data_IF_653118555635
#
_entry.id   IF_653118555635
#
_cell.length_a   1.000
_cell.length_b   1.000
_cell.length_c   1.000
_cell.angle_alpha   90.00
_cell.angle_beta   90.00
_cell.angle_gamma   90.00
#
_symmetry.space_group_name_H-M   'P 1'
#
loop_
_entity.id
_entity.type
_entity.pdbx_description
1 polymer ?
#
# COMPACT_ATOMS: atom_id res chain seq x y z
N UNK A 1 -59.53 74.96 23.76
CA UNK A 1 -59.23 73.56 22.77
C UNK A 1 -58.37 72.31 23.20
N UNK A 2 -58.39 71.83 23.78
CA UNK A 2 -57.97 70.78 23.98
C UNK A 2 -57.47 69.49 23.42
N UNK A 3 -56.45 68.79 23.43
CA UNK A 3 -56.52 67.75 22.18
C UNK A 3 -56.75 66.36 22.74
N UNK A 4 -57.27 65.33 21.95
CA UNK A 4 -58.42 64.55 22.28
C UNK A 4 -57.32 63.34 23.27
N UNK A 5 -56.93 62.91 24.37
CA UNK A 5 -56.51 61.47 24.19
C UNK A 5 -57.03 60.39 23.96
N UNK A 6 -56.33 59.44 22.66
CA UNK A 6 -56.91 58.30 22.01
C UNK A 6 -56.55 57.47 23.56
N UNK A 7 -57.07 56.46 24.07
CA UNK A 7 -57.15 55.67 25.06
C UNK A 7 -56.88 54.45 23.98
N UNK A 8 -55.64 53.75 24.63
CA UNK A 8 -54.91 52.94 23.64
C UNK A 8 -55.66 51.96 24.75
N UNK A 9 -56.50 50.55 24.44
CA UNK A 9 -56.99 49.81 25.02
C UNK A 9 -55.94 48.17 25.20
N UNK A 10 -55.11 48.77 25.74
CA UNK A 10 -54.54 47.30 26.06
C UNK A 10 -54.99 46.22 26.61
N UNK A 11 -55.10 45.61 25.73
CA UNK A 11 -56.22 44.32 26.39
C UNK A 11 -54.61 43.21 26.97
N UNK A 12 -55.51 42.26 27.66
CA UNK A 12 -54.92 41.82 28.49
C UNK A 12 -53.18 40.58 28.08
N UNK A 13 -52.36 41.13 28.20
CA UNK A 13 -51.12 40.53 27.77
C UNK A 13 -51.32 39.00 28.17
N UNK A 14 -51.13 38.00 27.30
CA UNK A 14 -51.85 36.59 26.95
C UNK A 14 -50.22 35.70 27.82
N UNK A 15 -49.71 36.65 28.12
CA UNK A 15 -48.17 36.43 28.73
C UNK A 15 -48.35 36.10 30.23
N UNK A 16 -49.44 36.65 30.98
CA UNK A 16 -49.90 36.71 32.73
C UNK A 16 -50.41 35.37 32.87
N UNK A 17 -51.20 34.85 31.49
CA UNK A 17 -51.81 33.29 32.37
C UNK A 17 -50.90 31.82 31.71
N UNK A 18 -49.68 31.89 31.79
CA UNK A 18 -48.84 30.54 31.68
C UNK A 18 -49.25 29.89 30.55
N UNK A 19 -50.39 30.74 29.44
CA UNK A 19 -50.40 29.70 28.10
C UNK A 19 -49.92 29.53 26.89
N UNK A 20 -48.17 29.92 26.84
CA UNK A 20 -47.12 29.67 26.13
C UNK A 20 -46.89 28.43 26.26
N UNK A 21 -47.54 27.21 26.23
CA UNK A 21 -47.37 25.83 26.10
C UNK A 21 -47.05 25.77 24.25
N UNK A 22 -45.83 26.89 24.46
CA UNK A 22 -44.98 25.96 23.15
C UNK A 22 -44.72 24.62 22.57
N UNK A 23 -45.84 23.93 22.23
CA UNK A 23 -45.08 22.42 22.10
C UNK A 23 -43.97 22.97 20.86
N UNK A 24 -43.37 22.29 21.80
CA UNK A 24 -41.84 22.19 20.90
C UNK A 24 -42.64 20.85 19.63
N UNK A 25 -41.83 21.42 18.71
CA UNK A 25 -41.96 20.35 17.78
C UNK A 25 -40.85 19.22 17.35
N UNK A 26 -41.08 18.06 16.94
CA UNK A 26 -40.58 17.13 17.21
C UNK A 26 -39.04 17.56 16.22
N UNK A 27 -38.27 16.85 16.80
CA UNK A 27 -36.60 17.36 17.04
C UNK A 27 -36.33 17.04 15.87
N UNK A 28 -35.42 17.68 14.43
CA UNK A 28 -35.25 17.59 13.24
C UNK A 28 -34.67 16.31 13.52
N UNK A 29 -34.85 14.95 12.13
CA UNK A 29 -33.88 13.93 11.83
C UNK A 29 -32.40 14.11 12.20
N UNK A 30 -31.25 13.35 12.58
CA UNK A 30 -30.47 13.67 12.70
C UNK A 30 -29.48 13.77 11.08
N UNK A 31 -28.70 14.26 10.42
CA UNK A 31 -28.09 14.40 9.34
C UNK A 31 -27.68 12.18 9.14
N UNK A 32 -27.91 12.31 7.80
CA UNK A 32 -26.74 10.85 7.53
C UNK A 32 -25.77 10.78 7.48
N UNK A 33 -24.87 9.77 8.41
CA UNK A 33 -23.39 9.80 7.56
C UNK A 33 -23.18 9.78 6.29
N UNK A 34 -21.82 10.56 5.68
CA UNK A 34 -21.39 10.30 4.64
C UNK A 34 -20.75 9.81 4.59
N UNK A 35 -20.41 8.86 3.43
CA UNK A 35 -19.20 8.34 3.25
C UNK A 35 -17.99 9.00 3.09
N UNK A 36 -17.05 9.06 3.41
CA UNK A 36 -15.70 9.80 2.58
C UNK A 36 -15.60 9.81 1.30
N UNK A 37 -15.25 10.89 0.63
CA UNK A 37 -14.24 10.74 -0.55
C UNK A 37 -13.33 10.60 -0.55
N UNK A 38 -12.72 9.35 -1.31
CA UNK A 38 -11.50 9.34 -1.20
C UNK A 38 -10.96 9.63 -2.85
N UNK A 39 -9.53 9.94 -2.61
CA UNK A 39 -9.34 10.65 -4.23
C UNK A 39 -8.91 9.31 -5.29
N UNK A 40 -9.28 9.26 -5.63
CA UNK A 40 -9.28 7.51 -6.92
C UNK A 40 -7.80 8.20 -7.88
N UNK A 41 -6.91 7.26 -7.25
CA UNK A 41 -6.27 6.99 -8.35
C UNK A 41 -6.78 6.38 -9.45
N UNK A 42 -5.98 6.52 -10.89
CA UNK A 42 -6.24 5.84 -11.64
C UNK A 42 -6.04 4.51 -11.83
N UNK A 43 -6.65 3.35 -11.26
CA UNK A 43 -6.08 2.23 -11.53
C UNK A 43 -5.93 1.60 -12.64
N UNK A 44 -6.88 1.73 -13.88
CA UNK A 44 -6.48 1.67 -15.16
C UNK A 44 -4.84 2.42 -15.69
N UNK A 45 -4.48 2.75 -15.24
CA UNK A 45 -2.84 3.59 -15.83
C UNK A 45 -1.96 2.72 -14.99
N UNK A 46 -2.21 2.39 -13.77
CA UNK A 46 -1.29 1.97 -13.46
C UNK A 46 -1.15 0.28 -13.17
N UNK A 47 -2.47 -0.56 -14.02
CA UNK A 47 -2.31 -1.51 -14.49
C UNK A 47 -1.89 -1.70 -15.56
N UNK A 48 -2.30 -0.73 -16.63
CA UNK A 48 -1.00 -0.71 -17.89
C UNK A 48 0.20 -0.17 -17.74
N UNK A 49 0.36 0.47 -16.82
CA UNK A 49 2.26 0.46 -16.57
C UNK A 49 2.69 -0.90 -16.27
N UNK A 50 1.90 -1.37 -15.02
CA UNK A 50 2.66 -2.78 -14.87
C UNK A 50 2.84 -3.68 -16.27
N UNK A 51 1.83 -3.78 -16.77
CA UNK A 51 2.07 -4.42 -18.17
C UNK A 51 3.23 -3.92 -18.81
N UNK A 52 3.19 -2.86 -19.30
CA UNK A 52 4.22 -2.44 -19.81
C UNK A 52 5.70 -2.77 -19.01
N UNK A 53 5.92 -2.45 -17.98
CA UNK A 53 6.89 -2.72 -17.38
C UNK A 53 7.45 -4.35 -17.69
N UNK A 54 6.36 -5.49 -17.32
CA UNK A 54 6.79 -7.20 -17.12
C UNK A 54 7.19 -6.92 -19.05
N UNK A 55 6.76 -6.22 -20.15
CA UNK A 55 7.22 -6.35 -21.31
C UNK A 55 8.47 -5.84 -21.65
N UNK A 56 8.99 -5.04 -21.02
CA UNK A 56 10.11 -4.46 -20.62
C UNK A 56 11.45 -5.16 -20.25
N UNK A 57 10.90 -5.38 -18.70
CA UNK A 57 11.69 -6.72 -18.37
C UNK A 57 12.03 -8.20 -19.30
N UNK A 58 11.00 -8.31 -20.21
CA UNK A 58 11.23 -9.99 -20.86
C UNK A 58 12.65 -9.27 -22.00
N UNK A 59 12.28 -8.29 -22.65
CA UNK A 59 13.36 -7.54 -23.34
C UNK A 59 14.58 -7.38 -23.00
N UNK A 60 14.94 -6.98 -21.83
CA UNK A 60 16.06 -6.77 -21.23
C UNK A 60 16.68 -7.57 -21.17
N UNK A 61 15.67 -8.98 -20.68
CA UNK A 61 16.39 -10.13 -20.07
C UNK A 61 16.71 -11.37 -21.69
N UNK A 62 16.18 -10.51 -22.46
CA UNK A 62 16.41 -11.11 -24.03
C UNK A 62 17.73 -10.44 -24.59
N UNK A 63 17.85 -8.98 -24.20
CA UNK A 63 18.93 -9.01 -24.55
C UNK A 63 20.13 -8.95 -23.49
N UNK A 64 19.89 -9.31 -22.36
CA UNK A 64 20.83 -9.79 -21.45
C UNK A 64 21.36 -10.85 -21.90
N UNK A 65 20.78 -11.95 -22.23
CA UNK A 65 21.12 -13.30 -22.61
C UNK A 65 22.30 -13.08 -23.97
N UNK A 66 21.50 -12.41 -24.79
CA UNK A 66 22.51 -12.08 -26.17
C UNK A 66 24.03 -11.41 -25.97
N UNK A 67 23.89 -10.39 -24.87
CA UNK A 67 24.90 -10.01 -24.77
C UNK A 67 26.10 -10.66 -23.47
N UNK A 68 25.64 -11.32 -22.51
CA UNK A 68 26.43 -12.52 -21.78
C UNK A 68 27.03 -13.55 -22.42
N UNK A 69 25.94 -13.94 -23.83
CA UNK A 69 26.75 -14.62 -24.55
C UNK A 69 27.50 -14.00 -25.71
N UNK A 70 27.56 -12.90 -26.16
CA UNK A 70 29.23 -12.46 -26.55
C UNK A 70 30.16 -12.24 -26.15
N UNK A 71 29.91 -12.12 -25.34
CA UNK A 71 30.93 -11.30 -23.47
C UNK A 71 32.10 -13.04 -23.59
N UNK A 72 30.92 -14.00 -23.50
CA UNK A 72 32.07 -15.55 -23.32
C UNK A 72 32.58 -15.84 -24.32
N UNK A 73 31.81 -15.64 -25.59
CA UNK A 73 31.93 -16.00 -26.91
C UNK A 73 33.64 -14.95 -27.59
N UNK A 74 33.76 -13.93 -26.85
CA UNK A 74 34.83 -13.01 -27.32
C UNK A 74 35.80 -13.33 -26.14
N UNK A 75 35.66 -13.66 -25.18
CA UNK A 75 36.76 -14.36 -23.72
C UNK A 75 37.01 -15.47 -24.27
N UNK A 76 36.30 -16.49 -24.77
CA UNK A 76 37.07 -17.43 -25.40
C UNK A 76 37.83 -17.88 -26.73
N UNK A 77 37.72 -16.81 -27.24
CA UNK A 77 38.03 -16.22 -28.40
C UNK A 77 39.09 -15.78 -28.25
N UNK A 78 40.10 -15.01 -27.15
CA UNK A 78 41.10 -14.46 -26.71
C UNK A 78 42.49 -15.11 -26.89
N UNK A 79 43.33 -15.09 -27.60
CA UNK A 79 44.59 -16.11 -27.63
C UNK A 79 45.24 -16.60 -26.17
N UNK A 80 45.40 -17.30 -25.90
CA UNK A 80 46.66 -17.77 -24.88
C UNK A 80 47.35 -16.84 -24.50
N UNK A 81 47.00 -15.58 -24.04
CA UNK A 81 48.26 -14.55 -23.50
C UNK A 81 47.79 -14.93 -22.11
N UNK A 82 49.13 -15.83 -21.56
CA UNK A 82 49.28 -15.96 -19.94
C UNK A 82 49.42 -14.49 -19.12
N UNK A 83 48.28 -13.65 -19.74
CA UNK A 83 48.19 -12.37 -18.87
C UNK A 83 46.41 -12.21 -18.05
N UNK A 84 46.21 -13.37 -17.74
CA UNK A 84 45.04 -13.44 -16.74
C UNK A 84 44.63 -11.58 -16.54
N UNK A 85 44.99 -11.10 -16.69
CA UNK A 85 44.59 -9.26 -15.99
C UNK A 85 44.68 -8.73 -17.15
N UNK A 86 44.33 -8.50 -18.43
CA UNK A 86 44.47 -7.73 -19.51
C UNK A 86 42.90 -7.95 -19.87
N UNK A 87 41.70 -7.68 -19.10
CA UNK A 87 40.31 -7.68 -20.58
C UNK A 87 40.69 -6.48 -21.29
N UNK A 88 40.40 -7.05 -22.73
CA UNK A 88 40.39 -6.05 -23.63
C UNK A 88 39.48 -5.39 -24.03
N UNK A 89 39.55 -3.90 -23.93
CA UNK A 89 38.74 -2.88 -24.28
C UNK A 89 37.51 -3.25 -24.64
N UNK A 90 37.09 -4.05 -26.02
CA UNK A 90 36.18 -4.51 -26.46
C UNK A 90 35.00 -5.04 -25.49
N UNK A 91 36.05 -6.24 -24.74
CA UNK A 91 35.49 -7.20 -23.44
C UNK A 91 35.05 -5.85 -22.58
N UNK A 92 35.13 -5.05 -22.19
CA UNK A 92 35.01 -3.98 -20.87
C UNK A 92 33.78 -3.07 -21.52
N UNK A 93 33.97 -3.09 -22.35
CA UNK A 93 33.04 -1.98 -22.95
C UNK A 93 31.42 -2.78 -23.26
N UNK A 94 31.66 -4.39 -23.27
CA UNK A 94 30.36 -5.03 -23.31
C UNK A 94 29.65 -5.40 -21.57
N UNK A 95 30.71 -5.36 -20.85
CA UNK A 95 30.74 -5.43 -19.60
C UNK A 95 30.09 -4.32 -18.78
N UNK A 96 30.58 -2.93 -19.35
CA UNK A 96 29.37 -1.73 -18.96
C UNK A 96 28.22 -1.86 -19.62
N UNK A 97 28.10 -2.30 -20.80
CA UNK A 97 26.95 -2.53 -21.08
C UNK A 97 25.93 -3.70 -20.67
N UNK A 98 26.48 -4.75 -19.96
CA UNK A 98 25.62 -5.40 -18.93
C UNK A 98 25.40 -4.78 -18.02
N UNK A 99 26.21 -4.06 -17.56
CA UNK A 99 25.68 -3.51 -16.40
C UNK A 99 24.66 -2.65 -16.53
N UNK A 100 24.93 -1.50 -17.02
CA UNK A 100 23.56 -0.22 -17.48
C UNK A 100 22.26 -1.78 -18.02
N UNK A 101 22.14 -2.28 -18.47
CA UNK A 101 21.14 -3.00 -18.96
C UNK A 101 20.26 -3.93 -17.42
N UNK A 102 21.20 -4.57 -16.36
CA UNK A 102 21.14 -4.67 -15.31
C UNK A 102 20.32 -3.32 -14.16
N UNK A 103 21.12 -2.03 -14.60
CA UNK A 103 20.52 -1.30 -13.43
C UNK A 103 19.47 -0.75 -14.11
N UNK A 104 18.97 -1.04 -15.24
CA UNK A 104 17.57 -0.43 -15.71
C UNK A 104 16.94 -1.47 -15.92
N UNK A 105 17.27 -2.68 -15.91
CA UNK A 105 16.35 -4.12 -15.24
C UNK A 105 15.66 -3.84 -13.38
N UNK A 106 17.04 -3.17 -12.82
CA UNK A 106 16.97 -2.62 -11.38
C UNK A 106 15.75 -1.82 -10.97
N UNK A 107 16.02 -0.80 -12.06
CA UNK A 107 14.59 0.68 -11.78
C UNK A 107 13.73 0.09 -12.02
N UNK A 108 13.54 -0.89 -12.96
CA UNK A 108 11.73 -1.39 -13.74
C UNK A 108 11.13 -2.01 -12.49
N UNK A 109 11.87 -2.88 -11.75
CA UNK A 109 12.08 -3.79 -10.10
C UNK A 109 11.70 -2.67 -8.80
N UNK A 110 12.11 -1.85 -9.40
CA UNK A 110 11.60 -0.62 -7.86
C UNK A 110 10.40 0.46 -8.66
N UNK A 111 10.18 0.83 -9.80
CA UNK A 111 9.09 1.28 -10.18
C UNK A 111 7.71 0.28 -9.97
N UNK A 112 8.05 -1.02 -10.27
CA UNK A 112 6.95 -1.98 -10.35
C UNK A 112 6.60 -2.42 -9.07
N UNK A 113 7.47 -2.21 -7.87
CA UNK A 113 7.06 -2.49 -6.54
C UNK A 113 6.33 -1.19 -5.75
N UNK A 114 6.59 0.05 -6.68
CA UNK A 114 6.02 1.15 -6.22
C UNK A 114 4.59 1.40 -6.17
N UNK A 115 4.31 0.79 -7.82
CA UNK A 115 3.20 0.40 -8.30
C UNK A 115 2.32 -0.53 -7.58
N UNK A 116 2.61 -1.43 -7.18
CA UNK A 116 2.29 -2.46 -6.33
C UNK A 116 1.95 -2.08 -4.60
N UNK A 117 2.32 -1.28 -4.21
CA UNK A 117 2.60 -0.17 -3.13
C UNK A 117 0.89 0.92 -3.17
N UNK A 118 1.60 1.54 -4.28
CA UNK A 118 0.11 2.31 -4.93
C UNK A 118 -0.90 1.74 -4.89
N UNK A 119 -1.10 0.33 -5.43
CA UNK A 119 -2.47 -0.60 -5.85
C UNK A 119 -2.83 -0.77 -4.37
N UNK A 120 -2.37 -0.83 -3.20
CA UNK A 120 -2.41 -1.45 -2.12
C UNK A 120 -3.31 -0.46 -1.49
N UNK A 121 -2.64 0.50 -1.00
CA UNK A 121 -2.77 1.76 -0.81
C UNK A 121 -4.23 2.59 -1.25
N UNK A 122 -4.51 2.00 -2.01
CA UNK A 122 -5.97 2.49 -2.63
C UNK A 122 -7.19 1.57 -2.26
N UNK A 123 -6.54 0.44 -1.84
CA UNK A 123 -7.17 -0.41 -1.95
C UNK A 123 -7.71 -0.38 -0.25
N UNK A 124 -6.41 0.10 0.59
CA UNK A 124 -6.99 0.03 2.38
C UNK A 124 -7.60 1.50 2.19
N UNK A 125 -7.35 2.38 1.83
CA UNK A 125 -8.10 3.87 1.47
C UNK A 125 -9.79 3.35 1.47
N UNK A 126 -9.84 2.54 0.34
CA UNK A 126 -11.50 2.61 -0.17
C UNK A 126 -11.97 1.52 1.47
N UNK A 127 -11.26 0.63 1.68
CA UNK A 127 -11.60 -0.44 3.05
C UNK A 127 -11.82 0.36 4.49
N UNK A 128 -10.86 1.61 4.41
CA UNK A 128 -10.98 2.43 5.19
C UNK A 128 -12.46 3.75 5.66
N UNK A 129 -12.26 4.02 4.10
CA UNK A 129 -13.67 4.82 4.48
C UNK A 129 -15.23 4.17 4.39
N UNK A 130 -15.28 2.91 3.95
CA UNK A 130 -16.22 1.85 4.36
C UNK A 130 -16.42 1.70 5.48
N UNK A 131 -15.25 1.22 6.71
CA UNK A 131 -15.59 0.94 7.80
C UNK A 131 -15.74 2.09 8.42
N UNK A 132 -15.15 3.15 7.55
CA UNK A 132 -15.92 4.51 8.73
C UNK A 132 -17.21 4.86 8.95
N UNK A 133 -17.29 4.71 7.40
CA UNK A 133 -19.11 4.91 7.35
C UNK A 133 -19.81 3.78 8.05
N UNK A 134 -19.64 2.86 7.92
CA UNK A 134 -20.46 1.74 8.81
C UNK A 134 -20.62 1.98 10.15
N UNK A 135 -19.01 2.65 11.02
CA UNK A 135 -19.30 3.08 12.20
C UNK A 135 -20.03 4.07 12.61
N UNK A 136 -19.80 5.15 11.40
CA UNK A 136 -20.54 6.33 12.01
C UNK A 136 -22.27 5.99 11.59
N UNK A 137 -22.60 5.07 11.05
CA UNK A 137 -23.92 4.48 11.27
C UNK A 137 -24.24 3.47 12.01
N UNK A 138 -23.29 2.98 12.88
CA UNK A 138 -23.63 2.02 14.45
C UNK A 138 -23.81 3.69 15.39
N UNK A 139 -22.76 4.33 15.74
CA UNK A 139 -22.93 5.65 16.61
C UNK A 139 -24.15 6.49 16.37
N UNK A 140 -24.63 6.91 15.25
CA UNK A 140 -25.80 7.17 15.00
C UNK A 140 -27.00 7.28 15.71
N UNK A 141 -27.05 5.62 16.09
CA UNK A 141 -27.98 4.88 17.03
C UNK A 141 -28.13 5.23 18.51
N UNK A 142 -28.60 5.62 18.97
CA UNK A 142 -29.10 5.74 20.76
C UNK A 142 -28.31 5.41 21.56
N UNK A 143 -27.79 5.20 22.50
CA UNK A 143 -27.23 4.26 23.48
C UNK A 143 -28.70 3.41 24.00
N UNK A 144 -29.77 4.08 24.27
CA UNK A 144 -30.93 3.54 25.02
C UNK A 144 -31.38 2.79 23.94
N UNK A 145 -31.32 2.34 22.21
CA UNK A 145 -31.62 1.74 21.41
C UNK A 145 -30.91 0.94 21.24
N UNK A 146 -29.56 1.01 21.66
CA UNK A 146 -28.65 -0.09 20.75
C UNK A 146 -28.68 -1.60 21.58
N UNK A 147 -28.61 -2.31 20.43
CA UNK A 147 -28.38 -3.84 20.73
C UNK A 147 -27.04 -4.09 21.05
N UNK A 148 -26.84 -5.45 22.12
CA UNK A 148 -25.59 -5.69 22.55
C UNK A 148 -24.95 -6.28 21.42
N UNK A 149 -25.68 -6.83 20.18
CA UNK A 149 -25.09 -6.77 18.85
C UNK A 149 -24.69 -6.15 18.20
N UNK A 150 -25.52 -4.41 18.00
CA UNK A 150 -24.74 -3.78 17.72
C UNK A 150 -22.84 -3.09 18.31
N UNK A 151 -23.54 -3.47 19.23
CA UNK A 151 -21.74 -2.71 20.13
C UNK A 151 -20.33 -3.98 19.68
N UNK A 152 -21.02 -5.02 19.99
CA UNK A 152 -20.18 -6.03 19.81
C UNK A 152 -19.86 -5.71 17.79
N UNK A 153 -20.56 -5.75 16.97
CA UNK A 153 -20.44 -4.79 15.56
C UNK A 153 -19.57 -4.16 15.36
N UNK A 154 -19.67 -2.91 15.96
CA UNK A 154 -19.09 -1.68 16.51
C UNK A 154 -17.54 -1.90 16.75
N UNK A 155 -17.71 -2.44 17.89
CA UNK A 155 -15.78 -2.87 18.03
C UNK A 155 -15.85 -3.54 17.19
N UNK A 156 -15.83 -4.55 16.84
CA UNK A 156 -15.31 -5.55 15.75
C UNK A 156 -14.55 -4.30 14.11
N UNK A 157 -15.51 -3.72 13.93
CA UNK A 157 -15.35 -2.70 12.96
C UNK A 157 -14.09 -1.52 13.16
N UNK A 158 -14.40 -1.08 14.60
CA UNK A 158 -13.33 -0.29 14.89
C UNK A 158 -12.17 -0.86 15.01
N UNK A 159 -12.00 -2.33 15.92
CA UNK A 159 -10.63 -3.02 15.52
C UNK A 159 -10.40 -3.24 13.91
N UNK A 160 -10.70 -3.53 13.29
CA UNK A 160 -10.67 -3.61 11.71
C UNK A 160 -10.52 -2.56 11.22
N UNK A 161 -10.58 -1.79 11.53
CA UNK A 161 -10.23 -0.24 11.22
C UNK A 161 -8.79 0.17 12.08
N UNK A 162 -8.70 -0.43 12.70
CA UNK A 162 -6.98 -0.23 13.36
C UNK A 162 -6.43 -0.86 12.58
N UNK A 163 -6.19 -2.47 12.36
CA UNK A 163 -5.89 -3.18 11.36
C UNK A 163 -5.43 -2.13 9.62
N UNK A 164 -6.68 -1.55 9.63
CA UNK A 164 -6.50 -1.37 8.09
C UNK A 164 -5.11 0.26 8.18
N UNK A 165 -5.02 1.12 9.06
CA UNK A 165 -4.47 1.75 9.77
C UNK A 165 -3.11 1.19 9.87
N UNK A 166 -3.12 0.27 10.35
CA UNK A 166 -1.26 -0.25 10.31
C UNK A 166 -1.11 -0.86 9.70
N UNK A 167 -1.92 -1.47 8.73
CA UNK A 167 -1.08 -2.23 7.00
C UNK A 167 -1.12 -0.55 6.08
N UNK A 168 -1.80 0.52 6.46
CA UNK A 168 -1.42 1.81 5.75
C UNK A 168 -0.06 2.00 6.03
N UNK A 169 0.05 1.73 7.49
CA UNK A 169 1.59 2.78 7.88
C UNK A 169 3.03 2.00 7.27
N UNK A 170 2.70 0.44 7.46
CA UNK A 170 3.84 -0.48 7.11
C UNK A 170 3.99 0.11 5.43
N UNK A 171 3.18 0.19 4.78
CA UNK A 171 3.33 0.58 3.39
C UNK A 171 4.09 1.82 3.32
N UNK A 172 4.10 2.97 4.11
CA UNK A 172 4.77 4.09 4.29
C UNK A 172 6.21 3.83 4.94
N UNK A 173 6.31 2.94 5.57
CA UNK A 173 7.44 2.27 6.61
C UNK A 173 8.44 1.73 5.36
N UNK A 174 7.66 0.77 4.40
CA UNK A 174 8.56 0.08 3.61
C UNK A 174 9.01 0.72 2.77
N UNK A 175 7.88 1.70 2.07
CA UNK A 175 8.89 2.75 0.80
C UNK A 175 9.46 3.81 1.80
N UNK A 176 9.70 4.28 2.59
CA UNK A 176 10.67 4.83 3.36
C UNK A 176 12.31 3.95 3.68
N UNK A 177 11.83 2.70 3.88
CA UNK A 177 13.08 2.00 3.69
C UNK A 177 13.78 1.24 3.07
N UNK A 178 12.80 1.45 1.36
CA UNK A 178 13.19 0.70 -0.28
C UNK A 178 13.88 2.31 -0.37
N UNK A 179 13.41 3.71 -0.46
CA UNK A 179 13.99 4.73 -0.76
C UNK A 179 15.49 4.81 0.29
N UNK A 180 15.89 4.43 1.53
CA UNK A 180 16.77 4.96 2.33
C UNK A 180 17.81 3.51 1.64
N UNK A 181 18.01 2.47 0.97
CA UNK A 181 18.33 1.36 0.51
C UNK A 181 18.56 1.45 -0.79
N UNK A 182 17.76 2.07 -2.02
CA UNK A 182 18.27 2.35 -2.92
C UNK A 182 18.99 3.31 -2.98
N UNK A 183 18.86 4.61 -2.24
CA UNK A 183 20.18 5.47 -1.66
C UNK A 183 21.64 5.36 -1.85
N UNK A 184 21.74 4.37 -1.31
CA UNK A 184 23.05 3.68 -0.45
C UNK A 184 23.19 3.06 -1.56
N UNK A 185 22.58 2.03 -2.24
CA UNK A 185 23.08 1.45 -3.43
C UNK A 185 23.44 1.90 -4.77
N UNK A 186 23.10 3.23 -4.83
CA UNK A 186 23.23 4.25 -6.14
C UNK A 186 24.35 4.83 -5.63
N UNK A 187 24.68 5.09 -4.68
CA UNK A 187 25.64 6.19 -3.97
C UNK A 187 26.95 4.73 -4.01
N UNK A 188 26.48 3.55 -3.52
CA UNK A 188 28.20 2.33 -3.87
C UNK A 188 28.37 2.18 -5.14
N UNK A 189 27.19 2.00 -6.12
CA UNK A 189 27.44 1.57 -7.57
C UNK A 189 28.19 2.69 -8.21
N UNK A 190 27.55 4.00 -7.62
CA UNK A 190 28.04 5.43 -8.49
C UNK A 190 29.81 6.08 -8.30
N UNK A 191 30.03 5.01 -6.88
CA UNK A 191 31.33 4.89 -6.32
C UNK A 191 32.37 4.09 -6.99
N UNK A 192 32.03 2.95 -7.17
CA UNK A 192 32.48 2.19 -7.56
C UNK A 192 32.70 2.32 -9.14
N UNK A 193 31.81 2.30 -9.87
CA UNK A 193 32.14 3.12 -11.36
C UNK A 193 33.43 3.93 -11.50
N UNK A 194 32.68 4.88 -10.09
CA UNK A 194 33.70 6.47 -10.73
C UNK A 194 35.30 5.81 -10.50
N UNK A 195 35.17 4.63 -9.67
CA UNK A 195 36.80 4.23 -9.07
C UNK A 195 37.47 3.91 -10.60
N UNK A 196 36.62 2.52 -11.51
CA UNK A 196 36.77 2.62 -12.81
C UNK A 196 37.42 3.04 -13.73
N UNK A 197 36.80 3.98 -14.03
CA UNK A 197 36.97 4.99 -15.05
C UNK A 197 37.91 6.15 -14.47
N UNK A 198 38.31 6.01 -13.24
CA UNK A 198 39.78 6.93 -13.07
C UNK A 198 40.94 6.08 -12.94
N UNK A 199 40.95 4.86 -13.46
CA UNK A 199 42.26 3.94 -13.91
C UNK A 199 42.69 3.85 -12.15
N UNK A 200 41.72 3.53 -10.96
CA UNK A 200 42.61 3.50 -10.03
C UNK A 200 42.24 1.50 -9.47
N UNK A 201 42.79 0.43 -10.14
CA UNK A 201 42.86 -0.43 -9.98
C UNK A 201 43.92 -1.12 -9.21
N UNK A 202 43.86 -0.85 -8.05
CA UNK A 202 44.72 -1.60 -7.20
C UNK A 202 44.39 -2.58 -6.20
N UNK A 203 44.46 -3.76 -6.59
CA UNK A 203 43.62 -5.44 -6.31
C UNK A 203 44.03 -5.33 -4.98
N UNK A 204 43.02 -5.49 -4.08
CA UNK A 204 42.77 -6.68 -3.14
C UNK A 204 41.29 -5.86 -2.44
N UNK A 205 40.04 -7.13 -2.65
CA UNK A 205 39.41 -7.04 -1.67
C UNK A 205 38.29 -8.06 -1.98
N UNK A 206 38.87 -9.45 -1.43
CA UNK A 206 38.21 -10.78 -2.26
C UNK A 206 36.24 -10.78 -1.62
N UNK A 207 35.81 -10.76 -2.49
CA UNK A 207 34.48 -10.69 -2.46
C UNK A 207 34.28 -12.44 -1.58
N UNK A 208 34.19 -12.13 -0.04
CA UNK A 208 33.32 -13.51 0.34
C UNK A 208 32.28 -13.05 0.37
N UNK A 209 31.41 -13.74 -0.32
CA UNK A 209 29.82 -14.01 -0.54
C UNK A 209 30.03 -14.53 0.84
N UNK A 210 29.50 -13.67 1.94
CA UNK A 210 29.20 -14.39 3.18
C UNK A 210 27.40 -14.10 3.50
N UNK A 211 26.75 -14.39 2.52
CA UNK A 211 25.63 -15.57 3.35
C UNK A 211 25.60 -14.87 4.18
N UNK A 212 24.98 -14.03 5.55
CA UNK A 212 24.75 -13.70 6.78
C UNK A 212 23.92 -13.12 7.38
N UNK A 213 22.41 -13.35 7.27
CA UNK A 213 21.90 -13.34 8.32
C UNK A 213 21.95 -12.40 9.48
N UNK A 214 20.95 -11.50 9.55
CA UNK A 214 20.11 -10.77 10.42
C UNK A 214 21.18 -10.57 11.49
N UNK A 215 21.16 -9.15 11.01
CA UNK A 215 22.11 -8.41 12.38
C UNK A 215 21.03 -8.12 13.72
N UNK A 216 20.81 -8.75 15.13
CA UNK A 216 21.12 -8.51 16.07
C UNK A 216 20.90 -6.97 16.59
N UNK A 217 20.21 -6.22 16.56
CA UNK A 217 19.93 -5.46 17.85
C UNK A 217 20.59 -5.72 19.15
N UNK A 218 21.37 -4.91 20.00
CA UNK A 218 22.24 -5.21 21.41
C UNK A 218 21.00 -4.45 21.90
N UNK A 219 20.46 -5.45 22.83
CA UNK A 219 19.83 -5.12 23.86
C UNK A 219 20.22 -4.32 25.01
N UNK A 220 19.69 -3.48 25.13
CA UNK A 220 20.29 -2.17 26.70
C UNK A 220 19.61 -3.00 28.06
N UNK A 221 20.14 -3.55 28.82
CA UNK A 221 20.22 -4.90 30.28
C UNK A 221 19.03 -3.84 31.06
N UNK A 222 17.88 -3.85 31.04
CA UNK A 222 17.17 -3.03 32.61
C UNK A 222 16.23 -4.40 32.92
N UNK A 223 16.15 -4.34 34.33
CA UNK A 223 16.09 -5.99 35.31
C UNK A 223 14.35 -6.01 35.59
N UNK A 224 13.78 -7.23 35.39
CA UNK A 224 13.14 -7.45 36.34
C UNK A 224 11.51 -6.96 35.98
N UNK A 225 10.52 -8.02 35.49
CA UNK A 225 10.02 -8.77 36.48
C UNK A 225 9.15 -9.97 35.04
N UNK A 226 8.97 -11.20 36.10
CA UNK A 226 8.23 -12.26 35.69
C UNK A 226 6.71 -12.74 35.35
N UNK A 227 6.55 -13.15 34.07
CA UNK A 227 5.41 -14.16 33.86
C UNK A 227 5.17 -15.12 32.69
N UNK A 228 5.19 -16.57 32.55
CA UNK A 228 5.16 -17.32 32.32
C UNK A 228 4.50 -17.29 30.64
N UNK A 229 4.70 -17.93 29.96
CA UNK A 229 4.24 -19.42 28.72
C UNK A 229 4.81 -19.77 27.54
N UNK A 230 5.18 -21.20 27.64
CA UNK A 230 5.96 -21.13 25.93
C UNK A 230 4.60 -21.44 24.89
N UNK A 231 4.86 -20.72 23.71
CA UNK A 231 4.65 -21.59 22.65
C UNK A 231 5.74 -21.10 21.48
N UNK A 232 6.19 -22.62 21.15
CA UNK A 232 7.20 -22.44 19.94
C UNK A 232 6.48 -22.42 18.12
N UNK A 233 7.38 -21.12 18.29
CA UNK A 233 7.01 -20.40 16.42
C UNK A 233 7.80 -21.28 15.87
N UNK A 234 7.04 -22.21 14.72
CA UNK A 234 7.91 -22.55 13.56
C UNK A 234 7.81 -21.82 12.22
N UNK A 235 9.29 -21.66 11.76
CA UNK A 235 10.18 -20.45 10.99
C UNK A 235 9.39 -20.42 9.35
N UNK A 236 8.83 -19.42 8.60
CA UNK A 236 8.60 -19.34 7.55
C UNK A 236 7.79 -19.34 6.88
N UNK A 237 7.34 -18.72 6.38
CA UNK A 237 6.31 -18.91 5.36
C UNK A 237 6.29 -17.41 4.59
N UNK A 238 6.42 -17.50 3.31
CA UNK A 238 6.56 -16.01 2.47
C UNK A 238 4.76 -16.01 2.41
N UNK A 239 4.48 -14.41 2.74
CA UNK A 239 3.95 -13.57 3.20
C UNK A 239 3.37 -12.78 1.60
N UNK A 240 3.31 -13.57 0.59
CA UNK A 240 3.61 -12.62 -0.67
C UNK A 240 2.41 -14.15 -1.78
N UNK A 241 1.89 -15.15 -1.04
CA UNK A 241 1.19 -15.88 -2.06
C UNK A 241 -0.41 -16.17 -2.00
N UNK A 242 -0.98 -15.45 -0.83
CA UNK A 242 -2.28 -15.85 -0.54
C UNK A 242 -3.29 -14.92 -0.49
N UNK A 243 -3.18 -13.70 -1.21
CA UNK A 243 -4.58 -12.56 -1.29
C UNK A 243 -5.07 -12.45 -2.51
N UNK A 244 -4.70 -13.08 -4.08
CA UNK A 244 -5.05 -12.71 -5.40
C UNK A 244 -5.73 -14.18 -5.90
N UNK A 245 -5.67 -15.31 -4.95
CA UNK A 245 -6.84 -16.15 -5.22
C UNK A 245 -8.33 -16.27 -5.04
N UNK A 246 -8.58 -15.42 -3.92
CA UNK A 246 -10.11 -15.69 -3.40
C UNK A 246 -11.36 -14.94 -4.10
N UNK A 247 -10.57 -14.09 -5.26
CA UNK A 247 -12.00 -13.89 -5.97
C UNK A 247 -12.40 -14.14 -7.40
N UNK A 248 -11.94 -15.46 -8.25
CA UNK A 248 -12.27 -16.10 -8.86
C UNK A 248 -13.45 -16.97 -9.69
N UNK A 249 -13.71 -17.41 -8.05
CA UNK A 249 -14.69 -18.57 -8.56
C UNK A 249 -16.34 -17.80 -8.55
N UNK A 250 -16.70 -17.01 -9.36
CA UNK A 250 -18.07 -16.63 -9.68
C UNK A 250 -18.46 -17.75 -10.19
N UNK A 251 -19.97 -18.66 -9.61
CA UNK A 251 -20.80 -19.82 -10.28
C UNK A 251 -21.35 -18.76 -10.90
N UNK A 252 -21.11 -20.05 -12.41
CA UNK A 252 -21.61 -19.94 -13.83
C UNK A 252 -23.21 -20.58 -13.55
N UNK A 253 -24.07 -19.63 -14.05
CA UNK A 253 -25.34 -19.95 -14.10
C UNK A 253 -26.93 -20.65 -14.20
N UNK A 254 -27.48 -20.89 -13.25
CA UNK A 254 -28.63 -21.05 -13.47
C UNK A 254 -29.64 -21.59 -14.40
N UNK A 255 -29.57 -22.54 -15.12
CA UNK A 255 -30.71 -22.62 -16.34
C UNK A 255 -32.30 -21.84 -15.62
N UNK A 256 -32.92 -21.17 -16.17
CA UNK A 256 -33.93 -20.80 -15.86
C UNK A 256 -34.97 -21.94 -17.27
N UNK A 257 -36.28 -22.37 -16.73
CA UNK A 257 -36.80 -23.42 -17.45
C UNK A 257 -37.98 -22.37 -17.91
N UNK A 258 -37.96 -21.57 -18.85
CA UNK A 258 -39.10 -21.36 -19.74
C UNK A 258 -40.30 -22.31 -19.24
N UNK A 259 -41.58 -22.36 -18.65
CA UNK A 259 -42.66 -22.33 -18.74
C UNK A 259 -43.26 -21.49 -19.50
N UNK A 260 -43.69 -21.90 -20.74
CA UNK A 260 -44.96 -21.65 -21.37
C UNK A 260 -46.30 -22.00 -20.77
N UNK A 261 -46.83 -21.11 -20.35
CA UNK A 261 -48.36 -20.47 -20.41
C UNK A 261 -48.79 -20.30 -21.86
N UNK A 262 -49.66 -21.23 -21.78
CA UNK A 262 -50.78 -20.42 -23.40
C UNK A 262 -51.74 -19.56 -23.08
N UNK A 263 -52.20 -18.54 -23.37
CA UNK A 263 -53.33 -17.94 -24.13
C UNK A 263 -54.17 -18.32 -25.23
N UNK A 264 -54.94 -18.76 -24.90
CA UNK A 264 -56.52 -19.56 -26.21
C UNK A 264 -56.12 -20.38 -26.70
#
# INVERSE_FOLDING_TARGET
MSPSEQQLVFGPNKSTYGQWKRKKGPAPPRPVPQRRQIKAIPMKEVKRELEDIEVQQQELERQGVTLEKTIRDKFDQAPNSNDDSSMTPDVEDLVLQLFELVNEKNELFRRQAELMYLRRQQRLEEEHADLEYQIRCLMDVPEHTKTDSDKTREEELIQRLVEVVERRNEIVECLEMDRIREAEEDRSIHSRLGMFSKGKISCQEEVTYSDSYYGKMKKKKKDKEKHTKKKTLKSGLDVDKDIDEREEAVPKHAKEKKSKRKWF
#
